data_IF_062862533569
#
_entry.id   IF_062862533569
#
_cell.length_a   1.000
_cell.length_b   1.000
_cell.length_c   1.000
_cell.angle_alpha   90.00
_cell.angle_beta   90.00
_cell.angle_gamma   90.00
#
_symmetry.space_group_name_H-M   'P 1'
#
loop_
_entity.id
_entity.type
_entity.pdbx_description
1 polymer ?
#
# COMPACT_ATOMS: atom_id res chain seq x y z
N UNK A 1 29.82 15.44 2.72
CA UNK A 1 28.36 15.09 3.21
C UNK A 1 27.64 14.49 2.13
N UNK A 2 28.38 12.51 2.68
CA UNK A 2 28.10 11.41 1.76
C UNK A 2 26.73 11.13 2.14
N UNK A 3 26.05 10.74 0.47
CA UNK A 3 24.85 10.42 0.67
C UNK A 3 24.38 8.78 1.40
N UNK A 4 22.94 9.53 1.95
CA UNK A 4 22.10 8.14 2.83
C UNK A 4 21.64 6.99 1.49
N UNK A 5 22.62 6.86 0.21
CA UNK A 5 21.33 5.85 -0.39
C UNK A 5 22.61 4.61 0.28
N UNK A 6 22.37 3.53 1.21
CA UNK A 6 22.76 2.24 1.31
C UNK A 6 21.91 1.36 2.53
N UNK A 7 21.28 1.71 3.16
CA UNK A 7 20.04 0.83 3.66
C UNK A 7 20.47 -0.40 2.79
N UNK A 8 21.25 -1.52 2.41
CA UNK A 8 20.66 -2.46 2.13
C UNK A 8 20.20 -4.12 2.44
N UNK A 9 18.67 -3.47 2.69
CA UNK A 9 17.76 -4.75 3.27
C UNK A 9 18.03 -5.72 2.49
N UNK A 10 18.20 -7.25 3.61
CA UNK A 10 18.06 -8.27 3.11
C UNK A 10 17.23 -8.81 2.42
N UNK A 11 17.02 -9.39 1.57
CA UNK A 11 16.22 -10.12 0.26
C UNK A 11 15.35 -11.16 1.57
N UNK A 12 13.99 -10.42 1.76
CA UNK A 12 12.95 -11.21 2.36
C UNK A 12 12.46 -12.97 1.79
N UNK A 13 12.69 -14.07 2.33
CA UNK A 13 12.20 -15.29 1.86
C UNK A 13 10.64 -15.38 1.72
N UNK A 14 10.25 -16.00 1.00
CA UNK A 14 8.42 -16.12 0.53
C UNK A 14 8.03 -16.27 1.71
N UNK A 15 7.97 -16.78 3.14
CA UNK A 15 7.08 -17.01 3.90
C UNK A 15 6.92 -15.52 5.34
N UNK A 16 8.35 -14.84 5.27
CA UNK A 16 7.90 -13.77 6.08
C UNK A 16 7.28 -12.22 5.32
N UNK A 17 7.16 -12.15 4.52
CA UNK A 17 6.38 -11.15 3.98
C UNK A 17 5.34 -10.37 4.34
N UNK A 18 4.68 -11.45 4.79
CA UNK A 18 3.29 -10.85 5.57
C UNK A 18 3.75 -10.05 7.17
N UNK A 19 4.33 -10.56 8.00
CA UNK A 19 5.13 -10.17 9.40
C UNK A 19 5.81 -9.28 9.11
N UNK A 20 6.60 -9.10 8.03
CA UNK A 20 7.72 -7.72 7.44
C UNK A 20 6.69 -6.77 7.48
N UNK A 21 5.88 -6.64 6.70
CA UNK A 21 4.82 -5.69 6.43
C UNK A 21 4.28 -4.92 7.78
N UNK A 22 3.67 -5.84 8.42
CA UNK A 22 2.74 -5.61 9.67
C UNK A 22 3.63 -4.72 10.95
N UNK A 23 4.68 -5.50 10.98
CA UNK A 23 5.20 -5.01 11.84
C UNK A 23 6.31 -3.81 11.66
N UNK A 24 6.37 -3.46 9.78
CA UNK A 24 6.99 -2.39 9.13
C UNK A 24 5.90 -0.78 10.11
N UNK A 25 4.62 -1.15 9.63
CA UNK A 25 3.33 -0.26 10.01
C UNK A 25 4.17 -0.13 11.39
N UNK A 26 4.05 -0.71 12.40
CA UNK A 26 4.29 -0.46 13.80
C UNK A 26 5.69 0.04 14.22
N UNK A 27 6.41 -0.77 13.44
CA UNK A 27 8.01 0.39 13.52
C UNK A 27 8.14 1.21 13.09
N UNK A 28 7.41 1.39 11.88
CA UNK A 28 7.43 3.21 11.28
C UNK A 28 6.94 4.46 11.77
N UNK A 29 5.89 3.78 12.84
CA UNK A 29 4.87 4.64 14.00
C UNK A 29 5.99 4.75 15.23
N UNK A 30 6.19 3.79 16.00
CA UNK A 30 7.89 3.98 16.89
C UNK A 30 8.92 4.59 16.61
N UNK A 31 9.64 4.36 15.53
CA UNK A 31 10.96 5.04 14.86
C UNK A 31 10.99 5.83 14.12
N UNK A 32 9.68 6.97 13.78
CA UNK A 32 9.83 8.02 13.10
C UNK A 32 10.18 7.97 11.93
N UNK A 33 9.90 6.92 11.14
CA UNK A 33 10.75 6.68 9.90
C UNK A 33 9.75 7.21 8.46
N UNK A 34 10.26 7.91 7.36
CA UNK A 34 9.33 8.81 7.16
C UNK A 34 8.43 7.24 5.82
N UNK A 35 7.43 7.10 6.08
CA UNK A 35 7.07 6.57 4.58
C UNK A 35 6.95 7.35 3.14
N UNK A 36 7.68 6.02 2.03
CA UNK A 36 7.74 7.08 0.90
C UNK A 36 6.60 6.07 0.12
N UNK A 37 5.72 6.39 -0.88
CA UNK A 37 5.19 6.19 -1.64
C UNK A 37 5.24 4.53 -1.79
N UNK A 38 6.49 4.16 -2.13
CA UNK A 38 6.96 2.40 -2.57
C UNK A 38 6.62 1.72 -1.10
N UNK A 39 6.09 2.19 -0.13
CA UNK A 39 5.82 1.01 1.04
C UNK A 39 5.04 1.02 1.16
N UNK A 40 3.47 1.72 0.57
CA UNK A 40 1.78 1.65 0.47
C UNK A 40 1.64 0.70 -0.02
N UNK A 41 2.24 0.09 -1.54
CA UNK A 41 1.72 -1.21 -2.25
C UNK A 41 1.70 -2.82 -1.61
N UNK A 42 2.70 -2.94 -0.87
CA UNK A 42 2.70 -4.03 0.25
C UNK A 42 1.98 -4.23 1.11
N UNK A 43 2.35 -3.42 2.17
CA UNK A 43 1.23 -3.03 3.10
C UNK A 43 -0.36 -3.24 2.87
N UNK A 44 -0.87 -2.60 1.21
CA UNK A 44 -2.12 -2.88 1.00
C UNK A 44 -2.42 -4.46 0.58
N UNK A 45 -1.05 -5.15 -0.36
CA UNK A 45 -1.32 -6.17 -0.53
C UNK A 45 -1.24 -7.21 0.58
N UNK A 46 -0.42 -7.07 1.68
CA UNK A 46 -1.02 -7.67 3.07
C UNK A 46 -2.21 -8.07 3.60
N UNK A 47 -2.86 -6.60 3.73
CA UNK A 47 -4.23 -6.01 3.98
C UNK A 47 -5.07 -6.99 3.06
N UNK A 48 -4.95 -6.69 1.85
CA UNK A 48 -5.55 -7.59 1.04
C UNK A 48 -6.18 -8.96 1.14
N UNK A 49 -4.77 -10.18 1.37
CA UNK A 49 -4.79 -11.41 1.81
C UNK A 49 -4.85 -11.54 2.92
N UNK A 50 -5.52 -10.47 3.77
CA UNK A 50 -5.46 -11.00 5.51
C UNK A 50 -7.14 -10.88 5.23
N UNK A 51 -7.66 -10.20 4.19
CA UNK A 51 -9.11 -9.53 3.86
C UNK A 51 -9.44 -8.53 5.47
N UNK A 52 -8.53 -8.00 5.58
CA UNK A 52 -8.76 -6.88 6.74
C UNK A 52 -8.66 -6.24 6.08
N UNK A 53 -10.26 -5.17 6.26
CA UNK A 53 -10.92 -3.59 5.84
C UNK A 53 -10.69 -2.98 7.18
N UNK A 54 -10.11 -3.05 8.02
CA UNK A 54 -9.98 -2.20 9.12
C UNK A 54 -8.06 -1.46 8.57
N UNK A 55 -7.22 -2.32 8.93
CA UNK A 55 -5.57 -2.24 8.33
C UNK A 55 -5.75 -1.98 6.80
N UNK A 56 -6.64 -1.65 6.25
CA UNK A 56 -6.36 -1.36 4.76
C UNK A 56 -7.17 0.03 4.61
N UNK A 57 -8.47 0.14 5.50
CA UNK A 57 -8.68 1.70 6.01
C UNK A 57 -7.64 2.26 6.74
N UNK A 58 -6.67 2.30 7.44
CA UNK A 58 -6.09 2.67 8.20
C UNK A 58 -4.68 2.87 7.73
N UNK A 59 -3.96 2.23 6.52
CA UNK A 59 -3.34 2.31 5.33
C UNK A 59 -3.48 3.61 4.39
N UNK A 60 -4.65 3.57 3.99
CA UNK A 60 -5.66 4.26 3.42
C UNK A 60 -5.75 6.01 3.93
N UNK A 61 -6.26 5.90 5.10
CA UNK A 61 -5.97 7.25 5.83
C UNK A 61 -4.67 7.52 6.02
N UNK A 62 -3.33 6.71 5.90
CA UNK A 62 -2.28 7.11 6.31
C UNK A 62 -1.24 7.61 4.67
N UNK A 63 -2.35 7.00 4.23
CA UNK A 63 -1.29 7.40 2.54
C UNK A 63 -1.71 9.00 1.85
N UNK A 64 -3.42 9.17 2.22
CA UNK A 64 -4.23 10.34 1.96
C UNK A 64 -3.40 11.49 3.06
N UNK A 65 -2.86 11.23 4.17
CA UNK A 65 -2.55 11.73 5.20
C UNK A 65 -0.87 12.71 4.87
N UNK A 66 0.07 11.61 4.10
CA UNK A 66 1.03 12.02 3.30
C UNK A 66 0.89 12.43 2.08
N UNK A 67 -0.21 12.88 1.36
CA UNK A 67 0.11 13.13 -0.23
C UNK A 67 0.58 11.57 -1.15
N UNK A 68 0.12 10.88 -1.03
CA UNK A 68 0.35 9.77 -1.73
C UNK A 68 -1.37 9.04 -2.27
N UNK A 69 -2.24 9.65 -1.78
CA UNK A 69 -3.70 9.19 -1.87
C UNK A 69 -4.13 9.64 -3.62
N UNK A 70 -3.31 10.01 -4.55
CA UNK A 70 -3.57 10.03 -5.95
C UNK A 70 -2.01 9.64 -6.69
N UNK A 71 -1.26 8.60 -6.01
CA UNK A 71 -0.25 7.75 -6.09
C UNK A 71 -0.89 6.50 -7.21
N UNK A 72 -0.33 6.50 -8.40
CA UNK A 72 -1.17 5.63 -9.04
C UNK A 72 -0.88 3.74 -8.75
N UNK A 73 0.16 3.96 -7.82
CA UNK A 73 0.70 2.55 -7.49
C UNK A 73 0.08 2.31 -5.94
N UNK A 74 -0.77 3.41 -4.83
CA UNK A 74 -1.39 3.27 -4.24
C UNK A 74 -2.45 3.28 -4.42
N UNK A 75 -3.26 3.86 -5.34
CA UNK A 75 -4.14 4.28 -5.68
C UNK A 75 -5.41 2.42 -6.48
N UNK A 76 -3.97 1.73 -6.91
CA UNK A 76 -4.18 0.45 -7.95
C UNK A 76 -4.27 -0.83 -6.03
N UNK A 77 -3.01 -0.50 -5.31
CA UNK A 77 -3.48 -1.25 -4.30
C UNK A 77 -4.22 -1.18 -3.45
N UNK A 78 -5.13 -0.28 -3.85
CA UNK A 78 -5.93 0.57 -2.32
C UNK A 78 -7.60 -0.24 -3.16
N UNK A 79 -7.59 -0.02 -5.08
CA UNK A 79 -8.44 -0.94 -5.45
C UNK A 79 -8.70 -2.44 -5.15
N UNK A 80 -7.75 -3.01 -5.30
CA UNK A 80 -7.52 -4.51 -5.04
C UNK A 80 -7.62 -4.70 -3.45
N UNK A 81 -7.30 -4.09 -2.60
CA UNK A 81 -7.41 -4.02 -1.17
C UNK A 81 -8.87 -3.66 -0.68
N UNK A 82 -9.96 -3.06 -1.34
CA UNK A 82 -10.98 -2.69 -1.41
C UNK A 82 -12.10 -3.88 -2.03
N UNK A 83 -11.58 -4.06 -2.94
CA UNK A 83 -12.12 -5.18 -3.75
C UNK A 83 -12.18 -6.63 -2.92
N UNK A 84 -11.11 -6.97 -2.91
CA UNK A 84 -10.61 -8.24 -2.10
C UNK A 84 -11.79 -8.44 -0.49
N UNK A 85 -11.56 -7.16 0.33
CA UNK A 85 -12.02 -7.53 1.36
C UNK A 85 -13.85 -7.23 0.95
N UNK A 86 -14.41 -6.82 0.11
CA UNK A 86 -16.22 -7.68 -0.48
C UNK A 86 -16.76 -6.16 -0.86
N UNK A 87 -15.94 -4.69 -0.67
CA UNK A 87 -16.32 -3.28 -0.19
C UNK A 87 -15.58 -2.72 -1.87
N UNK A 88 -16.58 -3.45 -3.06
CA UNK A 88 -17.04 -3.06 -4.31
C UNK A 88 -17.40 -1.49 -4.82
N UNK A 89 -17.96 -1.01 -3.89
CA UNK A 89 -18.32 0.27 -4.04
C UNK A 89 -17.28 1.22 -3.56
N UNK A 90 -16.33 1.04 -2.39
CA UNK A 90 -15.30 2.05 -2.05
C UNK A 90 -14.15 1.45 -3.42
N UNK A 91 -14.30 0.28 -3.78
CA UNK A 91 -13.08 0.16 -5.05
C UNK A 91 -13.30 0.75 -6.17
N UNK A 92 -14.83 0.95 -6.69
CA UNK A 92 -15.18 2.06 -7.52
C UNK A 92 -14.69 3.09 -7.51
N UNK A 93 -15.01 3.99 -5.91
CA UNK A 93 -14.86 5.38 -5.72
C UNK A 93 -13.29 5.45 -5.77
N UNK A 94 -12.38 4.69 -5.74
CA UNK A 94 -10.30 5.20 -5.49
C UNK A 94 -10.91 4.90 -7.11
N UNK A 95 -11.08 3.57 -8.20
CA UNK A 95 -11.09 3.91 -9.28
C UNK A 95 -11.36 4.67 -10.40
N UNK A 96 -12.30 5.51 -9.59
CA UNK A 96 -13.23 6.56 -10.90
C UNK A 96 -12.17 7.81 -10.57
N UNK A 97 -11.48 8.05 -9.26
CA UNK A 97 -10.34 9.17 -8.82
C UNK A 97 -9.13 9.02 -9.59
N UNK A 98 -8.85 8.04 -9.87
CA UNK A 98 -7.71 7.62 -10.84
C UNK A 98 -7.83 8.73 -12.12
N UNK A 99 -6.84 9.36 -12.08
CA UNK A 99 -6.26 9.80 -13.49
C UNK A 99 -5.80 9.30 -14.58
N UNK A 100 -4.80 8.20 -14.12
CA UNK A 100 -4.33 6.98 -14.59
C UNK A 100 -5.37 5.58 -15.04
N UNK A 101 -6.43 5.62 -15.68
CA UNK A 101 -7.06 4.09 -15.50
C UNK A 101 -6.01 3.28 -16.91
N UNK A 102 -5.59 2.71 -16.48
CA UNK A 102 -4.61 1.25 -17.65
C UNK A 102 -5.64 0.77 -18.12
N UNK A 103 -6.76 0.77 -19.32
CA UNK A 103 -7.12 0.27 -19.95
C UNK A 103 -6.68 -0.88 -20.48
N UNK A 104 -6.36 -1.99 -19.94
CA UNK A 104 -6.06 -3.57 -20.82
C UNK A 104 -7.34 -3.87 -21.46
N UNK A 105 -7.31 -3.59 -22.70
CA UNK A 105 -7.86 -3.37 -24.66
C UNK A 105 -6.89 -5.13 -25.12
N UNK A 106 -7.75 -6.51 -24.54
CA UNK A 106 -7.64 -7.43 -25.37
C UNK A 106 -8.40 -7.19 -26.72
N UNK A 107 -7.93 -6.94 -27.85
CA UNK A 107 -8.74 -7.53 -29.16
C UNK A 107 -8.40 -9.25 -29.37
#
# INVERSE_FOLDING_TARGET
>A
MPSLFLIKFPNPTPVSATSFCENYHEKMRAEGLSLDRFCFPPLLKAASRNLSLRTGMEIHGLASKLGFGSDPFVETGLVRMYAASGRIMEAGLVFDKMSHKDVVTTD
#
